data_IF_894844309066
#
_entry.id   IF_894844309066
#
_cell.length_a   1.000
_cell.length_b   1.000
_cell.length_c   1.000
_cell.angle_alpha   90.00
_cell.angle_beta   90.00
_cell.angle_gamma   90.00
#
_symmetry.space_group_name_H-M   'P 1'
#
loop_
_entity.id
_entity.type
_entity.pdbx_description
1 polymer ?
#
# COMPACT_ATOMS: atom_id res chain seq x y z
N UNK A 1 -9.86 -13.63 -1.95
CA UNK A 1 -9.20 -12.65 -1.06
C UNK A 1 -9.14 -13.32 0.67
N UNK A 2 -9.54 -14.15 1.17
CA UNK A 2 -9.41 -14.03 2.26
C UNK A 2 -8.03 -15.51 2.28
N UNK A 3 -7.84 -16.10 1.10
CA UNK A 3 -6.28 -17.05 1.31
C UNK A 3 -5.46 -15.65 1.40
N UNK A 4 -5.65 -14.70 0.52
CA UNK A 4 -4.29 -13.47 0.76
C UNK A 4 -4.05 -13.19 2.11
N UNK A 5 -4.97 -12.85 2.47
CA UNK A 5 -4.88 -12.35 3.83
C UNK A 5 -4.23 -13.50 5.30
N UNK A 6 -4.88 -14.71 4.95
CA UNK A 6 -4.06 -15.87 5.46
C UNK A 6 -2.39 -16.19 5.39
N UNK A 7 -2.44 -15.81 3.78
CA UNK A 7 -0.77 -15.65 3.58
C UNK A 7 0.12 -14.96 4.56
N UNK A 8 -0.51 -13.56 4.25
CA UNK A 8 0.28 -12.35 4.56
C UNK A 8 0.22 -12.97 6.34
N UNK A 9 -0.29 -13.79 7.19
CA UNK A 9 -0.19 -13.30 8.40
C UNK A 9 1.01 -14.77 8.70
N UNK A 10 0.47 -15.34 8.18
CA UNK A 10 1.60 -16.72 8.20
C UNK A 10 3.20 -16.69 7.59
N UNK A 11 3.38 -15.35 7.21
CA UNK A 11 4.62 -14.88 6.37
C UNK A 11 5.36 -14.35 7.78
N UNK A 12 4.72 -13.84 8.52
CA UNK A 12 5.71 -13.78 9.59
C UNK A 12 6.13 -14.60 10.61
N UNK A 13 5.56 -15.73 10.40
CA UNK A 13 5.39 -16.84 11.53
C UNK A 13 5.03 -17.01 12.86
N UNK A 14 4.27 -16.14 12.89
CA UNK A 14 3.85 -15.64 14.48
C UNK A 14 2.26 -15.89 14.39
N UNK A 15 1.98 -16.88 15.84
CA UNK A 15 0.77 -16.66 16.43
C UNK A 15 -0.59 -15.50 15.91
N UNK A 16 0.32 -14.54 16.56
CA UNK A 16 -0.78 -12.91 16.47
C UNK A 16 0.56 -11.86 16.17
N UNK A 17 0.56 -11.64 15.04
CA UNK A 17 1.25 -10.50 14.38
C UNK A 17 0.63 -9.60 14.25
N UNK A 18 2.00 -8.37 14.59
CA UNK A 18 1.60 -7.09 14.12
C UNK A 18 1.45 -6.68 13.18
N UNK A 19 -0.24 -6.43 12.89
CA UNK A 19 -0.14 -5.49 11.53
C UNK A 19 -0.70 -3.82 11.62
N UNK A 20 -0.20 -2.71 10.79
CA UNK A 20 -0.59 -1.39 10.75
C UNK A 20 -1.16 -1.28 9.35
N UNK A 21 -2.53 -0.77 9.39
CA UNK A 21 -2.91 -0.23 7.54
C UNK A 21 -2.24 1.23 7.76
N UNK A 22 -1.93 1.81 6.51
CA UNK A 22 -1.71 3.07 6.41
C UNK A 22 -3.23 3.01 4.79
N UNK A 23 -4.10 3.99 5.29
CA UNK A 23 -5.48 4.21 4.77
C UNK A 23 -5.15 5.61 3.32
N UNK A 24 -3.92 6.29 3.37
CA UNK A 24 -3.99 7.10 3.20
C UNK A 24 -4.80 7.29 1.61
N UNK A 25 -4.33 5.92 0.51
CA UNK A 25 -4.99 5.98 -0.65
C UNK A 25 -6.55 6.54 -0.63
N UNK A 26 -6.95 6.35 0.46
CA UNK A 26 -8.57 7.15 0.40
C UNK A 26 -8.88 8.10 1.08
N UNK A 27 -8.02 8.88 1.56
CA UNK A 27 -7.54 9.89 2.43
C UNK A 27 -8.54 9.67 3.91
N UNK A 28 -7.64 8.25 4.26
CA UNK A 28 -7.98 8.01 5.81
C UNK A 28 -9.66 7.84 6.06
N UNK A 29 -10.59 7.19 5.17
CA UNK A 29 -11.94 6.69 5.27
C UNK A 29 -12.00 5.85 6.29
N UNK A 30 -13.25 5.79 7.01
CA UNK A 30 -13.64 5.29 8.33
C UNK A 30 -14.09 3.52 7.75
N UNK A 31 -14.78 4.22 6.45
CA UNK A 31 -15.02 2.78 5.80
C UNK A 31 -14.22 2.20 5.56
N UNK A 32 -12.98 2.08 5.20
CA UNK A 32 -11.91 1.20 4.72
C UNK A 32 -10.96 1.01 6.16
N UNK A 33 -11.01 1.53 6.90
CA UNK A 33 -10.72 1.23 8.41
C UNK A 33 -11.88 -0.10 9.01
N UNK A 34 -12.49 0.26 8.82
CA UNK A 34 -13.68 -0.91 9.17
C UNK A 34 -13.43 -1.90 8.75
N UNK A 35 -13.76 -2.00 7.44
CA UNK A 35 -13.35 -3.61 6.32
C UNK A 35 -12.66 -3.98 7.16
N UNK A 36 -10.89 -3.28 6.88
CA UNK A 36 -9.44 -3.97 7.46
C UNK A 36 -9.63 -4.13 9.02
N UNK A 37 -10.50 -3.60 9.93
CA UNK A 37 -10.57 -4.31 11.45
C UNK A 37 -11.40 -5.31 11.41
N UNK A 38 -12.57 -5.34 10.76
CA UNK A 38 -13.25 -6.86 10.61
C UNK A 38 -12.27 -7.37 10.31
N UNK A 39 -11.38 -7.49 8.93
CA UNK A 39 -10.48 -8.85 8.52
C UNK A 39 -9.38 -9.24 9.46
N UNK A 40 -8.76 -8.22 10.25
CA UNK A 40 -7.83 -8.94 10.57
C UNK A 40 -8.21 -8.84 12.64
N UNK A 41 -8.44 -7.80 13.08
CA UNK A 41 -8.73 -7.36 14.49
C UNK A 41 -8.72 -8.56 15.57
N UNK A 42 -9.46 -10.00 14.55
CA UNK A 42 -9.70 -11.63 15.49
C UNK A 42 -8.33 -12.48 15.66
N UNK A 43 -7.64 -12.05 13.97
CA UNK A 43 -6.30 -12.36 13.90
C UNK A 43 -5.10 -11.99 14.21
N UNK A 44 -4.82 -10.95 14.37
CA UNK A 44 -3.61 -10.15 14.57
C UNK A 44 -3.93 -8.82 15.48
N UNK A 45 -2.96 -8.31 16.14
CA UNK A 45 -2.66 -7.01 16.55
C UNK A 45 -2.97 -5.81 16.06
N UNK A 46 -4.28 -5.31 15.29
CA UNK A 46 -4.33 -4.20 14.28
C UNK A 46 -4.45 -2.96 14.78
N UNK A 47 -3.54 -2.32 14.23
CA UNK A 47 -3.17 -0.89 14.25
C UNK A 47 -3.46 -0.30 13.01
N UNK A 48 -3.81 1.26 12.91
CA UNK A 48 -3.59 1.77 11.83
C UNK A 48 -2.96 2.97 11.92
N UNK A 49 -2.42 3.85 11.07
CA UNK A 49 -1.89 5.70 10.97
C UNK A 49 -2.66 6.16 10.13
N UNK A 50 -3.46 7.03 10.56
CA UNK A 50 -3.90 8.09 9.78
C UNK A 50 -3.19 9.51 9.53
N UNK A 51 -3.43 10.21 8.70
CA UNK A 51 -2.74 11.14 7.99
C UNK A 51 -3.54 12.62 8.04
N UNK A 52 -4.34 12.08 7.22
CA UNK A 52 -5.45 13.45 7.68
C UNK A 52 -6.28 14.34 8.51
N UNK A 53 -6.28 12.68 9.51
CA UNK A 53 -6.60 13.14 10.88
C UNK A 53 -5.82 13.17 12.13
N UNK A 54 -4.34 13.17 12.00
CA UNK A 54 -3.63 12.48 12.53
C UNK A 54 -3.10 12.32 14.03
N UNK A 55 -3.66 11.28 14.54
CA UNK A 55 -3.39 11.24 15.90
C UNK A 55 -2.17 10.75 16.43
N UNK A 56 -1.24 10.19 15.64
CA UNK A 56 0.05 9.33 15.71
C UNK A 56 1.89 10.80 15.67
N UNK A 57 2.03 10.60 16.79
CA UNK A 57 3.31 11.72 16.64
C UNK A 57 4.52 10.97 16.40
N UNK A 58 4.86 9.87 16.66
CA UNK A 58 5.66 8.85 16.19
C UNK A 58 5.44 7.98 15.25
N UNK A 59 5.46 8.56 14.29
CA UNK A 59 5.03 7.58 12.81
C UNK A 59 6.28 6.33 12.72
N UNK A 60 7.35 7.07 12.88
CA UNK A 60 8.09 5.79 12.82
C UNK A 60 8.41 4.38 14.05
N UNK A 61 8.36 5.08 15.27
CA UNK A 61 7.95 4.25 16.37
C UNK A 61 6.94 3.28 15.80
N UNK A 62 6.09 4.09 15.37
CA UNK A 62 4.76 2.81 15.37
C UNK A 62 4.52 1.77 14.09
N UNK A 63 5.20 2.12 12.80
CA UNK A 63 5.78 1.56 11.79
C UNK A 63 6.83 0.63 11.96
N UNK A 64 7.52 1.00 12.41
CA UNK A 64 8.69 0.17 12.60
C UNK A 64 8.36 -0.93 13.77
N UNK A 65 7.90 -0.74 14.48
CA UNK A 65 6.90 -1.78 15.47
C UNK A 65 6.18 -2.99 14.72
N UNK A 66 5.92 -2.88 13.69
CA UNK A 66 4.94 -3.57 12.92
C UNK A 66 5.29 -5.11 12.85
N UNK A 67 5.09 -6.08 12.23
CA UNK A 67 5.42 -7.32 11.43
C UNK A 67 4.83 -7.51 9.85
N UNK A 68 3.65 -6.59 9.92
CA UNK A 68 3.31 -6.52 8.31
C UNK A 68 2.44 -5.01 8.40
N UNK A 69 2.91 -4.23 7.69
CA UNK A 69 1.92 -3.06 6.99
C UNK A 69 1.41 -3.19 6.04
N UNK A 70 -0.11 -3.20 5.89
CA UNK A 70 -0.72 -3.11 4.70
C UNK A 70 -1.32 -1.69 4.06
N UNK A 71 -1.20 -1.75 2.94
CA UNK A 71 -1.86 -0.37 1.92
C UNK A 71 -2.87 -0.84 1.24
N UNK A 72 -4.06 -0.28 1.34
CA UNK A 72 -5.91 -0.37 0.55
C UNK A 72 -5.64 0.25 -1.27
N UNK A 73 -6.30 -0.27 -1.98
CA UNK A 73 -6.60 0.61 -2.98
C UNK A 73 -7.17 2.14 -2.36
N UNK A 74 -6.95 3.00 -3.83
CA UNK A 74 -7.69 4.38 -3.70
C UNK A 74 -6.42 5.38 -4.48
N UNK A 75 -6.11 6.32 -4.26
CA UNK A 75 -5.37 7.42 -5.34
C UNK A 75 -3.73 7.59 -5.14
N UNK A 76 -2.96 6.21 -6.05
CA UNK A 76 -1.61 6.27 -5.72
C UNK A 76 -0.94 7.86 -5.54
N UNK A 77 -1.45 8.52 -6.39
CA UNK A 77 -0.29 9.76 -6.44
C UNK A 77 -0.22 10.66 -5.19
N UNK A 78 -1.98 11.11 -4.69
CA UNK A 78 -2.38 12.00 -3.51
C UNK A 78 -1.50 10.98 -2.45
N UNK A 79 -1.81 9.40 -2.09
CA UNK A 79 -0.83 8.75 -1.33
C UNK A 79 0.61 9.07 -1.13
N UNK A 80 1.09 8.70 -2.17
CA UNK A 80 2.73 9.24 -2.32
C UNK A 80 3.26 10.51 -2.02
N UNK A 81 2.15 11.57 -2.36
CA UNK A 81 2.77 12.85 -2.42
C UNK A 81 2.56 13.49 -0.90
N UNK A 82 1.46 12.97 -0.26
CA UNK A 82 1.50 12.94 1.18
C UNK A 82 2.24 12.06 2.22
N UNK A 83 2.87 10.85 1.80
CA UNK A 83 3.00 10.11 2.24
C UNK A 83 5.15 10.47 2.31
N UNK A 84 5.60 11.49 1.05
CA UNK A 84 6.88 12.20 0.91
C UNK A 84 6.63 13.51 1.82
N UNK A 85 5.27 13.88 2.06
CA UNK A 85 5.45 15.56 2.88
C UNK A 85 5.54 14.71 4.74
N UNK A 86 5.24 13.42 5.20
CA UNK A 86 5.18 13.10 6.16
C UNK A 86 6.72 12.35 6.32
N UNK A 87 7.65 11.66 5.51
CA UNK A 87 8.45 10.80 5.74
C UNK A 87 7.99 9.33 5.55
N UNK A 88 6.84 8.91 5.26
CA UNK A 88 6.55 7.72 5.34
C UNK A 88 6.93 6.88 4.46
N UNK A 89 7.31 7.32 3.14
CA UNK A 89 7.96 6.94 2.12
C UNK A 89 9.11 6.18 2.98
N UNK A 90 10.08 7.43 3.23
CA UNK A 90 11.27 7.22 3.71
C UNK A 90 11.56 6.09 4.88
N UNK A 91 10.31 6.14 5.68
CA UNK A 91 10.23 5.08 7.21
C UNK A 91 9.84 3.62 6.24
N UNK A 92 9.07 3.49 5.32
CA UNK A 92 8.66 2.36 4.64
C UNK A 92 9.73 1.50 3.88
N UNK A 93 10.53 2.48 3.28
CA UNK A 93 12.31 1.90 2.99
C UNK A 93 12.59 0.88 3.89
N UNK A 94 13.20 1.78 5.04
CA UNK A 94 13.23 1.25 6.25
C UNK A 94 13.04 0.41 6.69
N UNK A 95 11.58 -0.21 7.02
CA UNK A 95 10.81 -0.94 7.49
C UNK A 95 11.09 -2.31 6.52
N UNK A 96 10.67 -1.95 5.17
CA UNK A 96 11.60 -3.36 4.14
C UNK A 96 12.40 -3.99 4.60
N UNK A 97 13.86 -2.90 4.86
CA UNK A 97 15.20 -3.07 4.87
C UNK A 97 15.28 -4.22 6.25
N UNK A 98 14.35 -3.70 6.57
CA UNK A 98 14.53 -4.02 8.71
C UNK A 98 13.97 -5.91 8.40
N UNK A 99 12.92 -6.05 7.09
CA UNK A 99 12.05 -7.94 7.06
C UNK A 99 11.03 -7.40 7.47
N UNK A 100 10.21 -6.04 7.57
CA UNK A 100 8.59 -6.04 7.43
C UNK A 100 8.25 -6.37 6.44
N UNK A 101 7.26 -7.13 6.91
CA UNK A 101 6.30 -7.60 5.16
C UNK A 101 5.20 -6.30 4.90
N UNK A 102 5.70 -5.67 4.01
CA UNK A 102 4.97 -4.94 3.29
C UNK A 102 4.42 -5.68 2.15
N UNK A 103 2.70 -4.78 1.94
CA UNK A 103 1.38 -5.77 1.37
C UNK A 103 0.74 -4.72 0.74
N UNK A 104 0.01 -4.43 -0.60
CA UNK A 104 -1.26 -3.96 -0.21
C UNK A 104 -1.38 -4.43 -1.99
N UNK A 105 -3.12 -3.70 -2.14
CA UNK A 105 -4.02 -4.28 -3.14
C UNK A 105 -4.19 -2.52 -3.82
N UNK A 106 -4.42 -2.97 -5.13
CA UNK A 106 -4.90 -1.39 -6.14
C UNK A 106 -3.35 -0.76 -6.01
N UNK A 107 -4.01 0.61 -5.81
CA UNK A 107 -2.81 1.56 -5.13
C UNK A 107 -1.96 1.33 -4.68
N UNK A 108 -1.96 0.37 -3.06
CA UNK A 108 -0.89 -0.10 -2.47
C UNK A 108 -0.14 -1.19 -2.84
N UNK A 109 -0.43 -1.85 -3.63
CA UNK A 109 0.49 -2.75 -4.63
C UNK A 109 1.31 -2.24 -5.46
N UNK A 110 0.80 -1.13 -5.79
CA UNK A 110 1.22 -0.30 -7.14
C UNK A 110 2.94 0.08 -6.52
N UNK A 111 2.12 1.07 -5.52
CA UNK A 111 3.67 1.94 -5.07
C UNK A 111 4.79 1.73 -4.61
N UNK A 112 4.71 0.08 -4.49
CA UNK A 112 6.30 -0.16 -4.20
C UNK A 112 6.94 -0.36 -5.73
N UNK A 113 6.41 -0.46 -6.47
CA UNK A 113 7.26 -0.35 -7.49
C UNK A 113 8.13 0.81 -8.05
N UNK A 114 9.06 1.46 -9.23
CA UNK A 114 9.69 2.17 -9.57
C UNK A 114 8.51 3.17 -10.69
N UNK A 115 7.76 2.61 -11.11
CA UNK A 115 6.25 2.89 -12.09
C UNK A 115 5.17 2.15 -12.06
N UNK A 116 4.35 2.86 -12.97
CA UNK A 116 3.05 1.80 -13.19
C UNK A 116 1.74 2.44 -13.89
N UNK A 117 0.56 2.11 -14.03
CA UNK A 117 -0.38 2.54 -14.13
C UNK A 117 -1.22 3.35 -13.24
N UNK A 118 -1.95 3.91 -13.46
CA UNK A 118 -2.88 4.57 -12.28
C UNK A 118 -3.68 5.43 -13.62
N UNK A 119 -4.85 5.52 -12.32
CA UNK A 119 -6.32 6.20 -12.80
C UNK A 119 -6.30 7.74 -11.87
N UNK A 120 -5.04 7.62 -10.96
CA UNK A 120 -5.20 8.88 -9.78
C UNK A 120 -5.54 10.49 -10.55
N UNK A 121 -4.65 10.63 -11.39
CA UNK A 121 -5.13 11.78 -12.39
C UNK A 121 -6.95 11.32 -13.41
N UNK A 122 -7.40 10.97 -13.47
CA UNK A 122 -8.73 10.74 -13.85
C UNK A 122 -8.64 9.37 -14.81
N UNK A 123 -7.99 9.36 -16.34
CA UNK A 123 -8.22 8.89 -17.60
C UNK A 123 -6.40 7.99 -16.95
N UNK A 124 -6.35 6.38 -17.42
CA UNK A 124 -5.35 5.98 -17.26
C UNK A 124 -4.12 6.37 -17.60
N UNK A 125 -3.20 6.51 -17.12
CA UNK A 125 -1.82 7.62 -17.25
C UNK A 125 -0.75 6.66 -16.01
N UNK A 126 0.49 7.07 -16.83
CA UNK A 126 1.73 6.22 -16.02
C UNK A 126 1.73 7.50 -14.83
N UNK A 127 2.27 5.82 -14.07
CA UNK A 127 2.92 7.21 -12.71
C UNK A 127 4.27 6.47 -13.09
N UNK A 128 5.50 7.73 -12.57
CA UNK A 128 6.79 7.40 -12.83
C UNK A 128 7.42 7.66 -11.56
N UNK A 129 6.65 7.77 -10.30
CA UNK A 129 7.30 8.14 -9.41
C UNK A 129 7.17 7.47 -8.22
N UNK A 130 6.97 6.32 -8.62
CA UNK A 130 6.75 4.90 -7.06
C UNK A 130 7.42 5.21 -6.29
N UNK A 131 7.40 4.38 -5.19
CA UNK A 131 8.33 4.45 -3.93
C UNK A 131 9.88 3.70 -4.59
N UNK A 132 10.01 2.71 -5.76
CA UNK A 132 11.31 2.04 -6.34
C UNK A 132 11.72 1.38 -4.83
N UNK A 133 11.18 0.23 -4.33
CA UNK A 133 11.35 -0.43 -3.58
C UNK A 133 11.80 -1.61 -4.43
N UNK A 134 10.88 -2.19 -5.58
CA UNK A 134 10.76 -3.10 -6.66
C UNK A 134 10.93 -2.46 -7.69
N UNK A 135 12.06 -3.06 -8.90
CA UNK A 135 12.65 -2.60 -9.71
C UNK A 135 11.59 -2.23 -10.77
N UNK A 136 11.42 -2.11 -12.04
CA UNK A 136 10.45 -1.82 -13.25
C UNK A 136 8.98 -1.21 -12.63
N UNK A 137 7.68 -2.25 -13.53
CA UNK A 137 6.44 -1.32 -13.10
C UNK A 137 5.75 -2.59 -12.92
N UNK A 138 4.52 -1.80 -12.60
CA UNK A 138 2.55 -2.34 -12.04
C UNK A 138 2.05 -1.91 -12.74
N UNK A 139 0.73 -2.88 -13.39
CA UNK A 139 -1.03 -2.35 -13.79
C UNK A 139 -1.66 -3.47 -12.80
N UNK A 140 -2.10 -2.38 -11.77
CA UNK A 140 -3.33 -3.23 -11.17
C UNK A 140 -4.30 -3.30 -11.76
N UNK A 141 -4.99 -4.17 -11.58
CA UNK A 141 -6.54 -5.03 -11.82
C UNK A 141 -6.25 -5.26 -13.40
N UNK A 142 -4.68 -5.29 -14.14
CA UNK A 142 -4.65 -5.77 -15.15
C UNK A 142 -5.60 -7.06 -16.25
N UNK A 143 -6.03 -7.68 -15.43
CA UNK A 143 -6.74 -8.25 -16.47
C UNK A 143 -8.58 -8.35 -16.00
N UNK A 144 -8.99 -7.41 -14.71
CA UNK A 144 -9.98 -7.39 -14.59
C UNK A 144 -10.85 -5.95 -15.34
N UNK A 145 -9.76 -4.87 -15.33
CA UNK A 145 -10.20 -3.22 -16.13
C UNK A 145 -9.84 -3.51 -17.92
N UNK A 146 -10.80 -3.87 -19.03
CA UNK A 146 -10.25 -4.19 -20.01
C UNK A 146 -9.30 -3.03 -20.26
N UNK A 147 -9.28 -1.62 -20.46
CA UNK A 147 -8.44 -0.40 -20.65
C UNK A 147 -6.75 -0.93 -19.86
N UNK A 148 -7.09 -1.35 -18.59
CA UNK A 148 -5.27 -1.75 -17.86
C UNK A 148 -4.66 -2.16 -18.61
N UNK A 149 -4.62 -3.39 -19.38
CA UNK A 149 -3.48 -4.17 -20.31
C UNK A 149 -3.05 -3.69 -21.27
N UNK A 150 -4.37 -3.24 -22.36
CA UNK A 150 -3.81 -2.40 -23.70
C UNK A 150 -2.87 -1.17 -23.51
N UNK A 151 -3.26 -0.46 -22.24
CA UNK A 151 -2.48 0.78 -21.85
C UNK A 151 -1.42 0.78 -21.70
N UNK A 152 -0.89 -0.42 -20.31
CA UNK A 152 0.16 -0.75 -19.76
C UNK A 152 1.14 -1.52 -20.81
N UNK A 153 0.70 -2.24 -22.14
CA UNK A 153 1.56 -2.66 -22.91
C UNK A 153 1.90 -1.38 -23.74
N UNK A 154 0.98 -0.51 -23.92
CA UNK A 154 1.70 0.58 -24.91
C UNK A 154 2.68 1.59 -24.01
N UNK A 155 2.66 1.66 -22.80
CA UNK A 155 3.44 2.27 -21.63
C UNK A 155 4.77 1.99 -21.62
N UNK A 156 4.64 0.33 -21.75
CA UNK A 156 5.68 -0.30 -21.55
C UNK A 156 6.62 -0.06 -22.99
N UNK A 157 6.54 -0.16 -24.30
CA UNK A 157 6.91 -0.07 -25.34
C UNK A 157 6.60 1.49 -25.57
N UNK A 158 6.54 2.32 -24.98
CA UNK A 158 6.80 3.60 -24.82
C UNK A 158 8.30 4.14 -24.13
N UNK A 159 8.84 3.42 -23.62
CA UNK A 159 9.64 4.11 -22.66
C UNK A 159 9.02 4.44 -21.36
#
# INVERSE_FOLDING_TARGET
MDRLNGFLLELTGKERPRICAIPTATGDTAANLVVYYQRYARRADATHLDLFDRSVVDIAGLLLAQDIIWVGGGNTANMLAVWRVHGVDTILREAWQRGIVLAGGSAGGLCWFECGVTDSFGPLAPLSDGLGLLPGSHCPHYDSEPERRPTYERLIKGG
#
